data_IF_270085462200
#
_entry.id   IF_270085462200
#
_cell.length_a   1.000
_cell.length_b   1.000
_cell.length_c   1.000
_cell.angle_alpha   90.00
_cell.angle_beta   90.00
_cell.angle_gamma   90.00
#
_symmetry.space_group_name_H-M   'P 1'
#
loop_
_entity.id
_entity.type
_entity.pdbx_description
1 polymer ?
#
# COMPACT_ATOMS: atom_id res chain seq x y z
N UNK A 1 -8.90 13.82 -24.70
CA UNK A 1 -9.85 12.75 -25.83
C UNK A 1 -9.31 13.26 -26.61
N UNK A 2 -9.33 14.62 -27.09
CA UNK A 2 -8.76 14.43 -28.69
C UNK A 2 -7.04 14.46 -28.68
N UNK A 3 -5.88 15.03 -27.62
CA UNK A 3 -4.86 14.69 -27.93
C UNK A 3 -4.57 13.68 -27.38
N UNK A 4 -5.40 12.60 -26.50
CA UNK A 4 -5.10 11.09 -25.77
C UNK A 4 -4.74 10.53 -27.11
N UNK A 5 -6.32 10.47 -28.21
CA UNK A 5 -6.60 9.70 -29.57
C UNK A 5 -5.63 10.04 -30.61
N UNK A 6 -5.41 11.34 -30.52
CA UNK A 6 -3.85 11.85 -31.77
C UNK A 6 -2.50 10.55 -30.91
N UNK A 7 -2.05 11.07 -30.08
CA UNK A 7 -0.89 10.40 -29.74
C UNK A 7 -0.90 8.77 -29.38
N UNK A 8 -1.98 8.24 -29.09
CA UNK A 8 -2.59 6.59 -29.33
C UNK A 8 -2.64 6.16 -30.81
N UNK A 9 -2.61 7.02 -31.70
CA UNK A 9 -2.83 6.90 -33.33
C UNK A 9 -4.02 6.47 -33.75
N UNK A 10 -5.19 6.68 -32.81
CA UNK A 10 -6.83 6.28 -32.94
C UNK A 10 -7.65 7.22 -33.35
N UNK A 11 -8.71 6.90 -33.80
CA UNK A 11 -9.88 8.10 -33.72
C UNK A 11 -10.40 8.70 -32.75
N UNK A 12 -10.51 10.17 -32.39
CA UNK A 12 -11.49 9.95 -31.34
C UNK A 12 -12.60 9.17 -31.57
N UNK A 13 -13.92 9.24 -32.21
CA UNK A 13 -14.90 7.99 -32.14
C UNK A 13 -14.36 6.48 -31.41
N UNK A 14 -13.54 6.02 -31.87
CA UNK A 14 -12.85 4.95 -31.43
C UNK A 14 -12.28 5.21 -30.07
N UNK A 15 -12.36 5.96 -29.65
CA UNK A 15 -11.71 6.01 -28.36
C UNK A 15 -13.08 6.55 -27.38
N UNK A 16 -13.79 7.26 -27.67
CA UNK A 16 -15.60 7.45 -27.30
C UNK A 16 -16.35 6.09 -27.36
N UNK A 17 -16.34 5.27 -27.93
CA UNK A 17 -16.52 3.90 -28.22
C UNK A 17 -16.33 3.19 -27.04
N UNK A 18 -15.05 3.01 -26.76
CA UNK A 18 -14.20 2.38 -25.86
C UNK A 18 -14.71 2.69 -24.47
N UNK A 19 -14.33 4.24 -23.95
CA UNK A 19 -14.62 4.92 -23.25
C UNK A 19 -15.60 6.18 -23.14
N UNK A 20 -16.48 5.81 -22.70
CA UNK A 20 -18.02 7.23 -23.33
C UNK A 20 -17.50 8.43 -22.69
N UNK A 21 -16.16 8.82 -21.74
CA UNK A 21 -16.36 10.25 -21.08
C UNK A 21 -14.71 10.18 -20.58
N UNK A 22 -14.41 11.49 -20.56
CA UNK A 22 -12.66 10.95 -19.77
C UNK A 22 -12.64 10.42 -18.38
N UNK A 23 -13.51 10.67 -17.93
CA UNK A 23 -13.97 10.16 -16.82
C UNK A 23 -13.67 8.35 -16.68
N UNK A 24 -14.42 8.05 -17.52
CA UNK A 24 -14.49 6.40 -17.63
C UNK A 24 -13.08 5.67 -18.31
N UNK A 25 -12.70 6.79 -18.97
CA UNK A 25 -10.61 6.51 -19.38
C UNK A 25 -9.64 6.72 -18.09
N UNK A 26 -10.32 7.69 -17.14
CA UNK A 26 -9.14 7.88 -16.30
C UNK A 26 -9.49 6.45 -15.01
N UNK A 27 -10.59 6.28 -14.97
CA UNK A 27 -11.51 4.79 -13.89
C UNK A 27 -10.24 3.75 -14.76
N UNK A 28 -10.21 3.31 -15.95
CA UNK A 28 -10.10 2.54 -16.76
C UNK A 28 -8.45 2.80 -16.51
N UNK A 29 -7.16 3.93 -16.57
CA UNK A 29 -6.30 3.92 -16.27
C UNK A 29 -5.68 3.30 -14.79
N UNK A 30 -6.31 4.03 -14.03
CA UNK A 30 -6.44 3.53 -12.39
C UNK A 30 -7.14 1.96 -11.74
N UNK A 31 -7.96 2.04 -12.48
CA UNK A 31 -7.71 0.25 -12.67
C UNK A 31 -6.44 -0.90 -12.89
N UNK A 32 -6.07 -0.70 -14.49
CA UNK A 32 -4.73 -1.12 -14.72
C UNK A 32 -3.56 -0.72 -13.83
N UNK A 33 -3.29 0.25 -13.14
CA UNK A 33 -2.52 0.85 -12.27
C UNK A 33 -2.17 0.03 -10.97
N UNK A 34 -3.66 -0.29 -10.70
CA UNK A 34 -3.70 -1.47 -9.23
C UNK A 34 -3.92 -2.57 -9.54
N UNK A 35 -4.09 -2.97 -10.48
CA UNK A 35 -4.11 -4.48 -11.44
C UNK A 35 -2.39 -4.84 -11.72
N UNK A 36 -1.38 -3.95 -12.36
CA UNK A 36 -0.72 -3.56 -12.43
C UNK A 36 0.28 -3.95 -10.82
N UNK A 37 -0.22 -3.46 -9.72
CA UNK A 37 0.58 -3.33 -8.26
C UNK A 37 0.68 -4.54 -7.71
N UNK A 38 -0.99 -4.49 -7.73
CA UNK A 38 -1.36 -6.34 -7.37
C UNK A 38 -0.06 -7.20 -8.27
N UNK A 39 -0.08 -7.61 -9.45
CA UNK A 39 0.60 -8.73 -10.00
C UNK A 39 2.34 -8.22 -9.82
N UNK A 40 2.82 -7.24 -9.68
CA UNK A 40 4.20 -6.92 -9.38
C UNK A 40 4.69 -7.34 -7.95
N UNK A 41 3.74 -7.09 -6.80
CA UNK A 41 3.70 -7.23 -5.55
C UNK A 41 3.71 -8.53 -5.66
N UNK A 42 4.94 -9.36 -5.11
CA UNK A 42 5.36 -10.42 -4.85
C UNK A 42 4.89 -11.02 -3.37
N UNK A 43 4.52 -11.69 -2.84
CA UNK A 43 4.57 -12.51 -1.42
C UNK A 43 4.63 -14.10 -1.52
N UNK A 44 6.20 -14.45 -0.78
CA UNK A 44 6.64 -15.65 -0.54
C UNK A 44 6.80 -16.13 0.20
N UNK A 45 5.91 -17.16 0.86
CA UNK A 45 6.11 -17.79 2.14
C UNK A 45 7.05 -18.22 2.64
N UNK A 46 8.83 -18.39 1.80
CA UNK A 46 9.76 -18.68 2.11
C UNK A 46 10.56 -17.36 2.55
N UNK A 47 10.40 -16.19 2.18
CA UNK A 47 10.82 -15.42 2.68
C UNK A 47 10.16 -14.50 4.16
N UNK A 48 11.19 -13.81 5.07
CA UNK A 48 10.46 -13.57 6.20
C UNK A 48 9.66 -12.17 5.76
N UNK A 49 8.80 -11.89 6.63
CA UNK A 49 7.60 -10.67 6.90
C UNK A 49 8.58 -9.57 6.19
N UNK A 50 9.70 -9.41 7.21
CA UNK A 50 10.09 -8.00 6.63
C UNK A 50 10.78 -7.90 5.32
N UNK A 51 11.47 -8.87 4.52
CA UNK A 51 11.78 -9.42 3.25
C UNK A 51 10.58 -9.09 2.30
N UNK A 52 9.50 -9.44 1.93
CA UNK A 52 8.57 -9.14 1.84
C UNK A 52 7.91 -8.09 1.72
N UNK A 53 7.73 -7.64 2.77
CA UNK A 53 7.04 -6.06 3.35
C UNK A 53 8.30 -5.32 2.48
N UNK A 54 9.58 -4.94 2.32
CA UNK A 54 10.27 -4.24 1.56
C UNK A 54 10.42 -4.52 0.37
N UNK A 55 10.24 -5.63 -0.08
CA UNK A 55 10.29 -6.20 -1.93
C UNK A 55 8.88 -5.34 -1.80
N UNK A 56 7.86 -5.42 -1.57
CA UNK A 56 6.45 -5.08 -1.71
C UNK A 56 6.40 -3.32 -1.74
N UNK A 57 6.76 -2.82 -0.84
CA UNK A 57 7.21 -1.43 -0.85
C UNK A 57 8.13 -0.95 -1.69
N UNK A 58 9.32 -2.02 -1.94
CA UNK A 58 9.90 -1.10 -2.94
C UNK A 58 9.27 -1.21 -4.25
N UNK A 59 8.38 -2.17 -5.31
CA UNK A 59 7.68 -2.51 -6.20
C UNK A 59 6.71 -1.20 -6.45
N UNK A 60 5.67 -0.60 -4.81
CA UNK A 60 4.80 0.33 -4.92
C UNK A 60 5.80 1.66 -4.93
N UNK A 61 7.17 2.06 -4.13
CA UNK A 61 7.96 3.33 -4.45
C UNK A 61 8.71 3.47 -5.73
N UNK A 62 8.64 2.45 -6.46
CA UNK A 62 9.07 2.13 -7.95
C UNK A 62 8.21 2.86 -8.84
N UNK A 63 6.95 2.51 -9.02
CA UNK A 63 5.35 2.72 -9.77
C UNK A 63 5.51 3.97 -8.64
N UNK A 64 4.99 4.24 -8.14
CA UNK A 64 4.75 5.93 -7.37
C UNK A 64 5.86 6.61 -7.90
N UNK A 65 7.31 6.72 -7.85
CA UNK A 65 8.40 7.60 -8.40
C UNK A 65 7.84 7.77 -9.97
N UNK A 66 7.83 6.41 -10.85
CA UNK A 66 7.94 6.71 -12.41
C UNK A 66 6.86 7.12 -12.43
N UNK A 67 5.39 7.39 -11.62
CA UNK A 67 4.12 7.76 -12.08
C UNK A 67 3.90 8.73 -11.41
N UNK A 68 4.41 9.72 -10.81
CA UNK A 68 4.01 10.56 -9.57
C UNK A 68 3.60 11.55 -10.80
N UNK A 69 3.29 12.32 -11.71
CA UNK A 69 2.40 12.95 -12.28
C UNK A 69 1.22 12.70 -12.04
N UNK A 70 1.18 11.56 -12.39
CA UNK A 70 -0.65 10.99 -12.72
C UNK A 70 -0.82 9.99 -11.57
N UNK A 71 -0.05 9.74 -10.48
CA UNK A 71 -0.27 9.72 -8.59
C UNK A 71 -0.71 11.19 -8.16
N UNK A 72 0.12 11.82 -8.44
CA UNK A 72 -0.76 12.86 -7.53
C UNK A 72 -1.73 13.78 -8.52
N UNK A 73 -1.99 13.77 -9.76
CA UNK A 73 -2.98 14.08 -10.66
C UNK A 73 -4.92 13.29 -10.03
N UNK A 74 -4.38 11.88 -9.91
CA UNK A 74 -5.58 11.01 -9.59
C UNK A 74 -5.93 11.65 -8.33
N UNK A 75 -4.96 11.70 -7.41
CA UNK A 75 -5.24 12.09 -5.64
C UNK A 75 -6.10 13.41 -5.38
N UNK A 76 -5.42 14.01 -6.22
CA UNK A 76 -6.44 15.34 -6.22
C UNK A 76 -7.55 15.62 -6.85
N UNK A 77 -8.01 14.99 -8.26
CA UNK A 77 -9.27 15.25 -8.76
C UNK A 77 -9.89 14.01 -8.25
N UNK A 78 -9.56 13.10 -8.05
CA UNK A 78 -10.19 11.68 -7.43
C UNK A 78 -10.47 11.14 -6.12
N UNK A 79 -10.05 12.25 -5.11
CA UNK A 79 -9.96 12.43 -3.76
C UNK A 79 -11.60 12.22 -3.47
N UNK A 80 -12.78 11.38 -3.10
CA UNK A 80 -14.05 11.28 -3.13
C UNK A 80 -15.04 10.72 -4.38
N UNK A 81 -14.13 10.14 -5.42
CA UNK A 81 -14.60 10.00 -6.80
C UNK A 81 -14.87 8.51 -6.24
N UNK A 82 -16.49 7.86 -6.09
CA UNK A 82 -17.09 6.29 -5.78
C UNK A 82 -16.29 5.17 -6.35
N UNK A 83 -16.06 5.54 -7.62
CA UNK A 83 -15.55 4.29 -9.12
C UNK A 83 -13.87 4.18 -7.94
N UNK A 84 -13.09 4.93 -8.17
CA UNK A 84 -11.97 4.85 -7.81
C UNK A 84 -11.80 4.67 -5.81
N UNK A 85 -12.26 5.21 -5.54
CA UNK A 85 -12.88 4.49 -3.83
C UNK A 85 -12.98 3.13 -4.11
N UNK A 86 -13.69 2.76 -4.88
CA UNK A 86 -14.00 0.86 -5.17
C UNK A 86 -12.98 0.16 -5.42
N UNK A 87 -12.12 0.85 -6.31
CA UNK A 87 -10.74 0.28 -6.73
C UNK A 87 -9.89 -0.24 -5.78
N UNK A 88 -9.68 1.29 -5.17
CA UNK A 88 -8.66 1.77 -4.35
C UNK A 88 -9.08 0.34 -3.25
N UNK A 89 -10.32 0.23 -2.82
CA UNK A 89 -10.77 -0.40 -1.28
C UNK A 89 -10.55 -1.98 -1.93
N UNK A 90 -11.19 -2.50 -3.15
CA UNK A 90 -10.54 -3.81 -3.73
C UNK A 90 -9.02 -4.12 -3.67
N UNK A 91 -8.17 -3.27 -4.55
CA UNK A 91 -6.74 -3.11 -4.17
C UNK A 91 -5.89 -3.37 -2.87
N UNK A 92 -6.65 -2.72 -2.08
CA UNK A 92 -6.69 -2.99 -0.52
C UNK A 92 -6.42 -4.32 0.26
N UNK A 93 -7.95 -4.76 -0.27
CA UNK A 93 -8.23 -5.67 0.84
C UNK A 93 -7.24 -6.91 -0.07
N UNK A 94 -7.29 -6.60 -1.44
CA UNK A 94 -6.50 -7.92 -1.97
C UNK A 94 -5.32 -8.34 -1.61
N UNK A 95 -4.12 -7.07 -1.28
CA UNK A 95 -2.81 -6.93 -0.13
C UNK A 95 -3.65 -7.50 0.78
N UNK A 96 -4.18 -7.05 1.37
CA UNK A 96 -4.98 -7.86 2.89
C UNK A 96 -5.34 -9.19 2.92
N UNK A 97 -5.68 -9.19 2.29
CA UNK A 97 -6.02 -10.97 2.29
C UNK A 97 -4.61 -11.86 2.05
N UNK A 98 -3.55 -11.24 0.97
CA UNK A 98 -2.71 -12.40 0.45
C UNK A 98 -1.32 -11.91 1.93
N UNK A 99 -1.42 -10.97 2.63
CA UNK A 99 -0.34 -10.51 4.21
C UNK A 99 -0.93 -11.54 4.88
N UNK A 100 -2.54 -11.62 5.46
CA UNK A 100 -3.02 -12.52 6.05
C UNK A 100 -2.78 -14.06 6.19
N UNK A 101 -2.57 -14.19 4.52
CA UNK A 101 -2.46 -15.98 4.10
C UNK A 101 -0.64 -16.05 4.22
N UNK A 102 0.25 -15.40 4.64
CA UNK A 102 2.07 -15.35 5.31
C UNK A 102 2.17 -14.83 6.71
N UNK A 103 0.99 -14.90 7.10
CA UNK A 103 1.44 -14.64 8.35
C UNK A 103 0.91 -16.04 8.90
N UNK A 104 1.58 -16.14 9.70
CA UNK A 104 1.32 -17.65 11.26
C UNK A 104 0.40 -17.29 12.36
N UNK A 105 -1.52 -17.29 11.76
CA UNK A 105 -1.78 -16.46 13.04
C UNK A 105 -2.91 -17.61 12.92
N UNK A 106 -2.50 -18.19 14.81
CA UNK A 106 -3.48 -19.64 14.87
C UNK A 106 -4.57 -19.10 15.51
N UNK A 107 -5.07 -18.18 15.90
CA UNK A 107 -6.42 -17.50 16.39
C UNK A 107 -7.04 -16.34 15.75
N UNK A 108 -8.63 -16.82 15.49
CA UNK A 108 -9.48 -16.16 15.04
C UNK A 108 -9.26 -14.42 15.51
N UNK A 109 -9.59 -14.31 16.65
CA UNK A 109 -9.55 -12.92 17.28
C UNK A 109 -8.20 -12.28 16.68
N UNK A 110 -6.54 -12.77 16.90
CA UNK A 110 -5.24 -12.17 16.68
C UNK A 110 -5.55 -12.20 14.90
N UNK A 111 -6.04 -13.19 14.17
CA UNK A 111 -6.48 -12.79 12.83
C UNK A 111 -7.19 -11.35 12.65
N UNK A 112 -8.43 -11.51 12.99
CA UNK A 112 -9.14 -10.16 13.24
C UNK A 112 -8.50 -8.87 13.39
N UNK A 113 -7.88 -9.21 14.45
CA UNK A 113 -6.81 -7.90 15.38
C UNK A 113 -5.64 -7.48 14.28
N UNK A 114 -5.16 -8.26 13.35
CA UNK A 114 -4.04 -8.32 12.43
C UNK A 114 -4.47 -7.67 11.62
N UNK A 115 -5.57 -8.12 11.05
CA UNK A 115 -6.61 -7.58 9.51
C UNK A 115 -6.85 -6.07 9.71
N UNK A 116 -7.51 -6.14 10.66
CA UNK A 116 -7.57 -4.17 10.87
C UNK A 116 -6.33 -3.75 11.09
N UNK A 117 -4.84 -3.96 11.95
CA UNK A 117 -3.86 -3.18 11.40
C UNK A 117 -3.10 -3.24 9.99
N UNK A 118 -3.47 -4.07 9.56
CA UNK A 118 -2.68 -4.31 7.61
C UNK A 118 -3.52 -3.65 7.22
N UNK A 119 -4.59 -3.67 7.36
CA UNK A 119 -6.08 -2.25 6.36
C UNK A 119 -5.30 -0.70 6.87
N UNK A 120 -5.52 -0.56 8.01
CA UNK A 120 -4.85 0.55 8.71
C UNK A 120 -3.61 1.15 7.74
N UNK A 121 -2.63 -0.13 8.14
CA UNK A 121 -1.61 0.38 7.57
C UNK A 121 -1.51 0.68 5.93
N UNK A 122 -1.88 -0.29 5.35
CA UNK A 122 -1.72 0.18 3.73
C UNK A 122 -2.48 1.47 3.50
N UNK A 123 -3.96 1.85 3.98
CA UNK A 123 -3.87 3.18 4.26
C UNK A 123 -3.03 4.09 4.22
N UNK A 124 -2.55 3.86 5.28
CA UNK A 124 -1.36 4.57 5.59
C UNK A 124 -0.24 5.52 4.92
N UNK A 125 0.21 3.95 3.94
CA UNK A 125 1.11 4.03 2.97
C UNK A 125 0.47 4.74 2.01
N UNK A 126 -0.34 4.65 1.44
CA UNK A 126 -1.15 5.54 0.43
C UNK A 126 -0.58 7.01 0.39
N UNK A 127 -1.25 7.27 1.94
CA UNK A 127 -1.19 8.57 2.55
C UNK A 127 0.04 9.33 2.43
N UNK A 128 1.09 8.77 3.17
CA UNK A 128 2.24 9.11 3.00
C UNK A 128 3.34 8.81 1.86
N UNK A 129 2.38 8.50 0.87
CA UNK A 129 3.88 8.20 -0.38
C UNK A 129 3.14 9.38 -0.89
N UNK A 130 1.96 9.40 -1.01
CA UNK A 130 1.45 10.80 -1.74
C UNK A 130 2.28 12.12 -1.30
N UNK A 131 1.68 12.00 0.05
CA UNK A 131 2.71 13.39 0.95
C UNK A 131 3.92 13.31 0.71
N UNK A 132 4.88 12.62 0.71
CA UNK A 132 6.25 12.26 0.45
C UNK A 132 6.18 12.95 -1.37
N UNK A 133 5.57 12.07 -1.95
CA UNK A 133 5.97 12.84 -3.61
C UNK A 133 5.94 14.03 -3.61
N UNK A 134 5.03 14.85 -3.09
CA UNK A 134 4.46 16.41 -3.03
C UNK A 134 5.83 16.93 -2.35
N UNK A 135 6.36 16.83 -1.52
CA UNK A 135 7.34 17.61 -0.24
C UNK A 135 8.51 17.01 -0.25
N UNK A 136 8.67 16.03 -0.98
CA UNK A 136 10.04 15.43 -1.05
C UNK A 136 10.90 15.70 0.82
N UNK A 137 10.43 14.96 1.89
CA UNK A 137 10.77 15.31 3.17
C UNK A 137 12.07 14.53 3.93
N UNK A 138 11.87 13.37 3.45
CA UNK A 138 13.00 12.34 3.37
C UNK A 138 13.55 11.47 2.01
N UNK A 139 14.69 10.33 2.20
CA UNK A 139 14.69 10.07 1.24
C UNK A 139 13.80 8.60 0.66
N UNK A 140 13.73 8.27 -0.12
CA UNK A 140 13.24 7.03 -0.60
C UNK A 140 13.42 5.81 0.12
N UNK A 141 14.33 5.51 0.35
CA UNK A 141 14.42 4.57 1.71
C UNK A 141 14.43 4.53 3.19
N UNK A 142 14.10 5.61 3.42
CA UNK A 142 13.80 6.50 4.73
C UNK A 142 12.05 5.82 4.93
N UNK A 143 11.60 6.53 3.39
CA UNK A 143 10.09 5.97 3.31
C UNK A 143 9.43 5.02 3.52
N UNK A 144 10.36 4.07 2.92
CA UNK A 144 10.18 2.63 3.12
C UNK A 144 10.04 2.48 4.09
N UNK A 145 11.44 2.36 5.20
CA UNK A 145 11.83 2.06 6.06
C UNK A 145 10.93 2.31 7.57
N UNK A 146 10.25 3.65 6.84
CA UNK A 146 9.57 4.42 8.24
C UNK A 146 7.92 3.51 7.86
N UNK A 147 7.85 2.98 6.79
CA UNK A 147 6.43 2.18 6.64
C UNK A 147 6.70 0.77 6.86
N UNK A 148 7.91 0.62 6.93
CA UNK A 148 8.17 -1.35 6.88
C UNK A 148 7.78 -1.03 9.08
N UNK A 149 8.43 0.09 9.44
CA UNK A 149 8.64 0.01 10.92
C UNK A 149 7.40 0.25 11.61
N UNK A 150 6.30 1.28 11.15
CA UNK A 150 4.97 1.01 11.42
C UNK A 150 4.09 -0.09 12.01
N UNK A 151 4.34 -1.04 10.30
CA UNK A 151 3.58 -2.03 10.64
C UNK A 151 3.71 -3.07 11.58
N UNK A 152 5.15 -3.29 11.47
CA UNK A 152 5.96 -4.03 12.78
C UNK A 152 6.18 -3.75 14.35
N UNK A 153 6.20 -2.27 14.55
CA UNK A 153 5.45 -1.85 15.82
C UNK A 153 3.92 -1.56 15.82
N UNK A 154 3.12 -2.01 15.17
CA UNK A 154 1.47 -2.65 15.11
C UNK A 154 1.25 -3.56 15.27
N UNK A 155 2.26 -4.41 14.85
CA UNK A 155 1.50 -5.46 15.44
C UNK A 155 2.72 -6.23 16.17
N UNK A 156 3.53 -6.07 16.71
CA UNK A 156 4.12 -6.59 17.94
C UNK A 156 3.42 -6.55 19.02
N UNK A 157 2.26 -6.10 19.73
CA UNK A 157 1.18 -6.47 20.69
C UNK A 157 0.62 -7.53 19.93
N UNK A 158 0.07 -8.13 19.18
CA UNK A 158 -0.54 -8.59 18.53
C UNK A 158 -0.07 -10.10 18.22
N UNK A 159 1.16 -10.14 17.63
CA UNK A 159 2.13 -11.62 17.43
C UNK A 159 2.99 -12.15 18.56
N UNK A 160 2.04 -12.21 20.01
CA UNK A 160 2.68 -13.06 20.68
C UNK A 160 2.93 -14.23 20.82
N UNK A 161 4.31 -14.90 20.58
CA UNK A 161 5.36 -15.14 21.03
C UNK A 161 5.83 -14.13 22.18
N UNK A 162 5.51 -14.37 23.60
CA UNK A 162 6.43 -13.61 24.53
C UNK A 162 7.86 -14.46 24.97
N UNK A 163 8.74 -14.01 24.77
CA UNK A 163 9.89 -14.06 25.48
C UNK A 163 10.38 -13.31 26.50
N UNK A 164 9.39 -12.57 26.47
CA UNK A 164 9.68 -11.70 28.07
C UNK A 164 9.96 -12.41 29.39
N UNK A 165 9.95 -13.76 29.56
CA UNK A 165 10.42 -14.15 30.20
C UNK A 165 11.85 -14.12 31.10
N UNK A 166 12.61 -13.70 30.31
CA UNK A 166 13.48 -13.64 30.48
C UNK A 166 14.34 -12.19 30.25
N UNK A 167 13.82 -11.29 30.72
CA UNK A 167 14.38 -9.74 31.59
C UNK A 167 14.58 -9.97 33.03
N UNK A 168 15.83 -9.96 33.85
CA UNK A 168 15.52 -9.74 35.32
C UNK A 168 14.95 -8.75 35.69
N UNK A 169 14.30 -9.27 36.99
CA UNK A 169 13.74 -7.49 37.20
C UNK A 169 15.09 -6.78 38.11
N UNK A 170 14.83 -5.53 37.46
CA UNK A 170 15.29 -4.23 37.85
C UNK A 170 15.26 -4.44 39.37
N UNK A 171 16.36 -4.47 39.60
CA UNK A 171 16.23 -4.89 42.01
C UNK A 171 16.73 -3.14 41.73
N UNK A 172 15.60 -2.80 42.69
CA UNK A 172 15.86 -0.75 43.45
C UNK A 172 16.86 -1.01 43.62
N UNK A 173 17.55 -0.03 43.27
CA UNK A 173 19.04 0.64 43.73
C UNK A 173 18.32 1.10 45.30
N UNK A 174 18.40 0.90 46.27
CA UNK A 174 18.74 1.54 47.71
C UNK A 174 19.52 2.30 47.85
N UNK A 175 19.27 3.69 48.15
CA UNK A 175 19.94 4.80 49.05
C UNK A 175 21.76 5.52 48.54
N UNK A 176 21.34 6.62 48.56
CA UNK A 176 22.01 7.13 49.68
C UNK A 176 21.38 8.64 49.77
#
# INVERSE_FOLDING_TARGET
MDEVAKEAGVSRALLYRHFPSKHALFAAVYQQAADQLLAETRLDPADSLVEQLVQGMDVHLDYFVANRNAVLAANRVLAGDPVIQSITTYELDALRTRLLAVLPLAHDSTREAVSAVLKSWLVFVQVLCVDWLTHETCTRTQLRDSCVGALLGALQPLLVDDPTHEWPPQRPEAHA
#
